data_IF_260778260305
#
_entry.id   IF_260778260305
#
_cell.length_a   1.000
_cell.length_b   1.000
_cell.length_c   1.000
_cell.angle_alpha   90.00
_cell.angle_beta   90.00
_cell.angle_gamma   90.00
#
_symmetry.space_group_name_H-M   'P 1'
#
loop_
_entity.id
_entity.type
_entity.pdbx_description
1 polymer ?
#
# COMPACT_ATOMS: atom_id res chain seq x y z
N UNK A 1 13.74 -12.38 -15.23
CA UNK A 1 12.69 -11.08 -14.22
C UNK A 1 12.93 -12.24 -12.93
N UNK A 2 13.28 -11.85 -11.72
CA UNK A 2 13.39 -12.89 -10.32
C UNK A 2 11.94 -12.55 -9.87
N UNK A 3 10.95 -13.41 -9.60
CA UNK A 3 9.89 -13.21 -8.74
C UNK A 3 10.03 -13.69 -7.58
N UNK A 4 10.13 -12.76 -6.58
CA UNK A 4 9.90 -12.98 -5.25
C UNK A 4 8.76 -13.53 -4.57
N UNK A 5 8.51 -14.05 -3.92
CA UNK A 5 7.36 -15.28 -3.43
C UNK A 5 7.92 -15.20 -1.67
N UNK A 6 6.86 -14.81 -0.85
CA UNK A 6 6.61 -14.71 0.60
C UNK A 6 5.38 -15.59 0.88
N UNK A 7 5.22 -16.65 1.89
CA UNK A 7 4.17 -17.45 2.40
C UNK A 7 4.20 -16.96 3.98
N UNK A 8 3.00 -16.56 4.13
CA UNK A 8 2.50 -16.58 5.68
C UNK A 8 1.94 -17.89 5.73
N UNK A 9 2.45 -18.21 6.81
CA UNK A 9 2.31 -19.62 7.43
C UNK A 9 1.32 -19.58 9.17
N UNK A 10 0.83 -20.55 9.51
CA UNK A 10 0.90 -20.91 10.75
C UNK A 10 1.54 -21.88 11.15
N UNK A 11 2.84 -21.73 12.48
CA UNK A 11 3.22 -22.92 13.11
C UNK A 11 3.00 -22.84 14.74
N UNK A 12 3.67 -23.44 15.19
CA UNK A 12 3.37 -23.82 16.64
C UNK A 12 4.09 -22.16 17.20
N UNK A 13 3.05 -21.62 17.66
CA UNK A 13 3.48 -20.41 18.70
C UNK A 13 2.75 -19.19 17.54
N UNK A 14 2.46 -19.43 16.60
CA UNK A 14 1.92 -18.22 15.82
C UNK A 14 2.08 -17.91 14.37
N UNK A 15 2.26 -17.17 13.71
CA UNK A 15 2.26 -16.80 11.67
C UNK A 15 3.62 -16.24 12.00
N UNK A 16 4.12 -17.25 10.52
CA UNK A 16 6.01 -17.02 10.29
C UNK A 16 5.74 -16.62 8.88
N UNK A 17 6.28 -15.93 8.83
CA UNK A 17 6.63 -15.44 7.07
C UNK A 17 7.74 -15.95 6.57
N UNK A 18 8.16 -16.47 5.66
CA UNK A 18 8.86 -17.80 4.71
C UNK A 18 9.03 -17.19 3.40
N UNK A 19 10.21 -16.86 3.08
CA UNK A 19 10.51 -16.62 1.70
C UNK A 19 10.67 -17.75 0.71
N UNK A 20 11.08 -17.85 -0.77
CA UNK A 20 10.66 -18.76 -1.78
C UNK A 20 11.96 -19.87 -1.28
N UNK A 21 12.66 -19.46 -0.95
CA UNK A 21 13.75 -21.08 -0.32
C UNK A 21 13.03 -21.39 0.94
N UNK A 22 11.84 -21.09 1.76
CA UNK A 22 11.28 -21.58 2.94
C UNK A 22 12.06 -20.73 4.02
N UNK A 23 13.20 -20.03 3.85
CA UNK A 23 13.95 -19.66 4.99
C UNK A 23 12.85 -18.81 6.11
N UNK A 24 12.74 -18.74 7.40
CA UNK A 24 12.09 -17.53 7.81
C UNK A 24 12.56 -16.24 7.59
N UNK A 25 11.96 -15.22 7.32
CA UNK A 25 12.17 -13.95 7.15
C UNK A 25 11.74 -13.07 8.40
N UNK A 26 12.44 -13.28 9.38
CA UNK A 26 12.06 -12.79 10.77
C UNK A 26 11.31 -13.07 12.00
N UNK A 27 10.86 -13.02 12.74
CA UNK A 27 10.15 -13.21 14.24
C UNK A 27 8.58 -14.14 13.44
N UNK A 28 8.12 -14.54 14.87
CA UNK A 28 6.87 -14.77 14.91
C UNK A 28 5.91 -14.06 14.97
N UNK A 29 5.09 -13.99 14.54
CA UNK A 29 3.38 -13.17 14.53
C UNK A 29 2.99 -13.52 15.31
N UNK A 30 1.88 -12.46 16.12
CA UNK A 30 1.13 -13.46 17.15
C UNK A 30 -0.11 -13.19 15.84
N UNK A 31 -0.69 -12.74 15.17
CA UNK A 31 -1.72 -12.78 13.98
C UNK A 31 -1.53 -12.73 12.53
N UNK A 32 -2.11 -13.17 11.96
CA UNK A 32 -1.85 -13.46 10.15
C UNK A 32 -1.72 -12.09 9.62
N UNK A 33 -2.73 -11.21 10.24
CA UNK A 33 -2.24 -9.59 9.94
C UNK A 33 -1.14 -9.11 9.67
N UNK A 34 -0.89 -9.40 10.92
CA UNK A 34 1.07 -8.74 11.23
C UNK A 34 2.25 -9.57 10.12
N UNK A 35 1.69 -11.21 9.90
CA UNK A 35 2.58 -11.76 9.08
C UNK A 35 2.37 -11.26 8.12
N UNK A 36 1.31 -10.63 6.99
CA UNK A 36 1.08 -10.19 5.59
C UNK A 36 1.17 -8.85 5.90
N UNK A 37 1.23 -8.03 7.39
CA UNK A 37 2.00 -6.58 7.06
C UNK A 37 3.53 -6.77 7.02
N UNK A 38 4.13 -7.99 7.73
CA UNK A 38 5.44 -7.56 7.10
C UNK A 38 5.85 -8.30 5.57
N UNK A 39 4.55 -9.62 4.94
CA UNK A 39 5.14 -9.61 3.79
C UNK A 39 5.27 -8.80 2.97
N UNK A 40 4.20 -7.62 3.03
CA UNK A 40 4.18 -6.49 2.06
C UNK A 40 5.16 -5.83 2.29
N UNK A 41 6.11 -5.73 3.38
CA UNK A 41 7.38 -4.52 3.32
C UNK A 41 8.30 -5.57 2.62
N UNK A 42 8.29 -6.42 3.33
CA UNK A 42 9.79 -7.85 2.19
C UNK A 42 9.36 -7.25 0.91
N UNK A 43 7.94 -7.35 0.14
CA UNK A 43 7.72 -7.40 -1.03
C UNK A 43 8.10 -5.93 -1.96
N UNK A 44 7.66 -4.94 -1.23
CA UNK A 44 8.25 -3.50 -1.28
C UNK A 44 9.75 -3.19 -1.25
N UNK A 45 10.43 -3.78 -0.66
CA UNK A 45 12.23 -3.70 -0.82
C UNK A 45 12.62 -4.51 -2.44
N UNK A 46 11.80 -5.99 -2.30
CA UNK A 46 11.88 -6.58 -3.57
C UNK A 46 11.18 -6.16 -4.83
N UNK A 47 10.31 -4.89 -4.83
CA UNK A 47 9.79 -4.18 -5.94
C UNK A 47 8.73 -4.71 -6.19
N UNK A 48 8.57 -6.37 -6.68
CA UNK A 48 7.49 -7.13 -6.47
C UNK A 48 7.52 -8.24 -6.01
N UNK A 49 7.09 -8.68 -5.42
CA UNK A 49 6.13 -10.66 -4.69
C UNK A 49 5.40 -10.72 -5.02
N UNK A 50 4.68 -12.51 -5.27
CA UNK A 50 3.76 -12.67 -4.85
C UNK A 50 3.59 -13.37 -3.46
N UNK A 51 2.36 -12.84 -2.80
CA UNK A 51 2.32 -12.87 -1.10
C UNK A 51 1.31 -14.31 -1.03
N UNK A 52 1.18 -15.05 -0.46
CA UNK A 52 0.49 -16.70 -0.42
C UNK A 52 0.19 -16.64 1.23
N UNK A 53 -0.99 -16.83 1.10
CA UNK A 53 -1.39 -17.04 3.10
C UNK A 53 -1.89 -17.74 2.97
N UNK A 54 -1.21 -18.67 4.09
CA UNK A 54 -1.98 -20.12 4.75
C UNK A 54 -2.39 -20.30 5.67
N UNK A 55 -3.77 -21.02 5.79
CA UNK A 55 -4.55 -20.87 7.42
C UNK A 55 -3.72 -22.24 8.14
N UNK A 56 -4.19 -22.35 9.34
CA UNK A 56 -3.79 -22.86 10.45
C UNK A 56 -4.14 -24.64 9.87
N UNK A 57 -4.58 -24.73 9.01
CA UNK A 57 -5.03 -26.28 8.41
C UNK A 57 -3.90 -26.78 6.80
N UNK A 58 -3.36 -25.55 6.75
CA UNK A 58 -2.00 -25.85 5.45
C UNK A 58 -2.96 -25.69 4.21
N UNK A 59 -3.74 -25.09 4.47
CA UNK A 59 -4.33 -24.64 2.70
C UNK A 59 -3.98 -22.99 2.70
N UNK A 60 -4.36 -22.82 1.03
CA UNK A 60 -4.23 -21.36 0.87
C UNK A 60 -5.47 -20.75 1.30
N UNK A 61 -5.20 -19.92 2.25
CA UNK A 61 -6.54 -18.80 2.52
C UNK A 61 -6.69 -17.90 0.98
N UNK A 62 -5.23 -17.45 0.72
CA UNK A 62 -5.19 -16.38 0.12
C UNK A 62 -4.18 -16.09 -0.79
N UNK A 63 -3.94 -15.40 -2.28
CA UNK A 63 -2.59 -15.24 -2.71
C UNK A 63 -3.33 -14.10 -3.26
N UNK A 64 -1.84 -13.04 -3.59
CA UNK A 64 -1.99 -11.47 -4.56
C UNK A 64 -0.68 -11.49 -4.83
N UNK A 65 -0.68 -10.60 -5.79
CA UNK A 65 0.73 -10.13 -6.53
C UNK A 65 0.68 -8.71 -5.64
N UNK A 66 2.03 -8.23 -4.83
CA UNK A 66 2.36 -6.83 -4.72
C UNK A 66 3.02 -6.45 -5.66
N UNK A 67 2.73 -5.35 -6.40
CA UNK A 67 3.72 -4.56 -7.19
C UNK A 67 4.02 -3.30 -6.18
N UNK A 68 5.18 -2.30 -6.28
CA UNK A 68 5.06 -1.41 -6.11
C UNK A 68 4.50 -0.25 -7.33
N UNK A 69 2.91 0.16 -6.53
CA UNK A 69 2.52 0.87 -7.47
C UNK A 69 2.97 2.21 -7.99
N UNK A 70 4.11 1.95 -9.32
CA UNK A 70 4.72 3.02 -9.91
C UNK A 70 3.55 4.22 -9.82
N UNK A 71 2.86 5.09 -8.88
CA UNK A 71 2.15 6.28 -9.11
C UNK A 71 2.94 6.63 -10.02
N UNK A 72 2.78 6.34 -11.46
CA UNK A 72 2.59 7.82 -12.54
C UNK A 72 1.58 8.92 -12.21
N UNK A 73 2.61 9.55 -11.37
CA UNK A 73 1.78 11.26 -11.18
C UNK A 73 1.55 11.45 -12.79
N UNK A 74 0.22 11.47 -12.87
CA UNK A 74 -0.55 11.92 -13.39
C UNK A 74 -0.42 13.61 -13.61
N UNK A 75 1.05 14.17 -14.07
CA UNK A 75 1.21 15.19 -13.90
C UNK A 75 -0.12 15.88 -14.46
N UNK A 76 -0.74 16.72 -13.54
CA UNK A 76 -1.50 17.61 -14.00
C UNK A 76 -1.06 18.60 -14.89
N UNK A 77 -1.01 18.11 -16.07
CA UNK A 77 -0.66 19.23 -17.01
C UNK A 77 -1.13 20.72 -16.56
N UNK A 78 -0.49 21.47 -16.14
CA UNK A 78 -0.45 23.27 -16.07
C UNK A 78 -0.39 23.55 -17.80
N UNK A 79 -1.54 23.66 -17.97
CA UNK A 79 -2.11 24.39 -19.12
C UNK A 79 -2.95 25.45 -18.60
N UNK A 80 -2.56 26.58 -18.29
CA UNK A 80 -2.86 28.09 -17.90
C UNK A 80 -3.89 28.36 -19.14
N UNK A 81 -5.57 28.41 -19.02
CA UNK A 81 -5.90 29.66 -19.85
C UNK A 81 -6.31 30.82 -19.40
N UNK A 82 -5.72 31.64 -19.22
CA UNK A 82 -6.23 33.07 -18.97
C UNK A 82 -7.12 33.73 -19.55
N UNK A 83 -8.21 33.50 -18.67
CA UNK A 83 -9.56 34.08 -19.08
C UNK A 83 -9.88 35.21 -18.09
N UNK A 84 -8.92 36.40 -18.72
CA UNK A 84 -9.82 37.78 -18.03
C UNK A 84 -10.77 37.83 -18.68
N UNK A 85 -12.05 38.10 -17.89
CA UNK A 85 -13.10 38.78 -18.00
C UNK A 85 -14.01 38.28 -16.38
N UNK A 86 -13.88 39.79 -15.93
CA UNK A 86 -14.67 39.76 -14.82
C UNK A 86 -15.00 40.48 -13.60
N UNK A 87 -14.98 42.04 -14.19
CA UNK A 87 -15.15 43.64 -13.53
C UNK A 87 -15.69 43.28 -12.93
N UNK A 88 -15.35 43.11 -10.68
CA UNK A 88 -16.53 43.70 -10.16
C UNK A 88 -15.82 44.45 -9.19
N UNK A 89 -15.57 45.59 -8.88
CA UNK A 89 -14.55 46.21 -8.21
C UNK A 89 -14.99 46.07 -6.25
N UNK A 90 -14.11 46.36 -5.59
CA UNK A 90 -14.72 46.10 -4.00
C UNK A 90 -14.91 47.58 -3.48
N UNK A 91 -16.23 47.91 -3.01
CA UNK A 91 -16.08 49.06 -2.39
C UNK A 91 -17.08 48.85 -1.05
N UNK A 92 -16.30 47.84 0.42
CA UNK A 92 -16.41 48.93 1.54
C UNK A 92 -17.76 49.28 2.00
N UNK A 93 -18.65 49.46 2.99
CA UNK A 93 -18.99 50.06 3.91
C UNK A 93 -20.20 49.24 5.01
N UNK A 94 -19.85 48.80 6.32
CA UNK A 94 -20.42 48.75 7.13
C UNK A 94 -20.96 50.28 7.91
N UNK A 95 -21.73 50.53 8.45
CA UNK A 95 -21.83 50.28 10.33
C UNK A 95 -24.02 50.39 9.95
N UNK A 96 -23.88 50.30 11.58
CA UNK A 96 -24.99 50.39 12.21
C UNK A 96 -26.53 51.01 12.04
N UNK A 97 -27.43 50.18 12.74
CA UNK A 97 -28.27 51.22 13.16
C UNK A 97 -29.81 51.56 12.54
N UNK A 98 -30.67 50.72 13.15
CA UNK A 98 -32.21 51.35 13.69
C UNK A 98 -32.75 50.23 14.44
#
# INVERSE_FOLDING_TARGET
>A
MHQSLYRVVHVDGGWAVLDRAGKRCGDLYQTQGDGVVRAKELALRDGSAQIVVQGPDGRVVSDFMHQREERHSLRRDDSTDDSLFGSAPARRSSPSHA
#
